data_IF_616917611257
#
_entry.id   IF_616917611257
#
_cell.length_a   1.000
_cell.length_b   1.000
_cell.length_c   1.000
_cell.angle_alpha   90.00
_cell.angle_beta   90.00
_cell.angle_gamma   90.00
#
_symmetry.space_group_name_H-M   'P 1'
#
loop_
_entity.id
_entity.type
_entity.pdbx_description
1 polymer ?
#
# COMPACT_ATOMS: atom_id res chain seq x y z
N UNK A 1 -42.60 -72.30 -51.74
CA UNK A 1 -41.23 -72.80 -51.40
C UNK A 1 -40.33 -71.81 -51.22
N UNK A 2 -40.28 -70.83 -50.17
CA UNK A 2 -38.76 -70.23 -50.28
C UNK A 2 -37.95 -70.43 -49.29
N UNK A 3 -37.03 -70.26 -48.74
CA UNK A 3 -35.95 -70.59 -47.87
C UNK A 3 -35.63 -69.31 -47.32
N UNK A 4 -35.27 -69.42 -46.23
CA UNK A 4 -35.15 -68.34 -45.46
C UNK A 4 -33.87 -67.61 -45.54
N UNK A 5 -33.46 -66.41 -45.23
CA UNK A 5 -31.75 -65.95 -45.22
C UNK A 5 -31.95 -65.45 -44.02
N UNK A 6 -30.62 -65.97 -42.81
CA UNK A 6 -30.37 -65.73 -42.28
C UNK A 6 -29.15 -64.99 -42.16
N UNK A 7 -29.37 -63.61 -41.56
CA UNK A 7 -28.93 -62.14 -41.39
C UNK A 7 -28.37 -62.14 -40.07
N UNK A 8 -27.15 -62.46 -39.68
CA UNK A 8 -26.22 -62.49 -38.67
C UNK A 8 -25.60 -60.77 -38.18
N UNK A 9 -26.30 -60.26 -37.38
CA UNK A 9 -26.12 -59.09 -36.64
C UNK A 9 -24.36 -59.14 -35.93
N UNK A 10 -23.33 -58.66 -36.58
CA UNK A 10 -22.18 -58.09 -35.76
C UNK A 10 -22.82 -57.35 -33.99
N UNK A 11 -22.14 -57.36 -33.39
CA UNK A 11 -22.49 -56.18 -32.07
C UNK A 11 -21.17 -55.05 -32.53
N UNK A 12 -21.58 -53.73 -32.61
CA UNK A 12 -20.70 -52.90 -32.53
C UNK A 12 -20.52 -52.62 -31.27
N UNK A 13 -19.05 -52.42 -31.23
CA UNK A 13 -18.49 -52.38 -30.31
C UNK A 13 -18.24 -50.61 -29.80
N UNK A 14 -19.03 -50.18 -29.38
CA UNK A 14 -18.90 -48.60 -29.17
C UNK A 14 -17.64 -48.25 -27.76
N UNK A 15 -16.47 -47.58 -28.63
CA UNK A 15 -15.33 -46.90 -28.27
C UNK A 15 -15.69 -45.74 -27.34
N UNK A 16 -15.92 -45.84 -26.18
CA UNK A 16 -16.32 -44.82 -25.25
C UNK A 16 -14.47 -44.05 -25.12
N UNK A 17 -14.70 -42.66 -25.87
CA UNK A 17 -13.23 -42.36 -25.82
C UNK A 17 -13.26 -41.18 -24.60
N UNK A 18 -12.63 -41.58 -23.06
CA UNK A 18 -12.85 -41.03 -22.22
C UNK A 18 -11.55 -40.00 -22.45
N UNK A 19 -12.45 -38.75 -23.12
CA UNK A 19 -11.55 -37.13 -22.98
C UNK A 19 -10.91 -37.27 -21.45
N UNK A 20 -10.06 -37.31 -20.73
CA UNK A 20 -9.43 -37.01 -20.04
C UNK A 20 -9.18 -35.16 -20.49
N UNK A 21 -9.75 -34.51 -19.61
CA UNK A 21 -9.83 -33.54 -19.99
C UNK A 21 -8.69 -32.99 -19.24
N UNK A 22 -7.80 -32.73 -19.44
CA UNK A 22 -6.09 -32.03 -19.43
C UNK A 22 -6.76 -30.38 -18.56
N UNK A 23 -7.03 -30.44 -17.01
CA UNK A 23 -7.57 -29.79 -15.82
C UNK A 23 -5.98 -28.76 -16.43
N UNK A 24 -5.61 -27.50 -16.97
CA UNK A 24 -4.85 -27.23 -17.09
C UNK A 24 -4.50 -26.53 -16.05
N UNK A 25 -3.44 -26.81 -14.93
CA UNK A 25 -3.30 -26.28 -13.70
C UNK A 25 -3.71 -25.10 -13.52
N UNK A 26 -4.47 -24.21 -12.94
CA UNK A 26 -3.96 -22.93 -12.23
C UNK A 26 -2.75 -23.10 -11.99
N UNK A 27 -2.48 -22.38 -12.25
CA UNK A 27 -0.86 -21.62 -11.44
C UNK A 27 -1.37 -20.82 -9.95
N UNK A 28 -1.35 -21.92 -9.11
CA UNK A 28 -1.55 -21.25 -7.43
C UNK A 28 -0.85 -20.10 -7.44
N UNK A 29 -1.67 -18.50 -7.55
CA UNK A 29 -1.11 -17.39 -7.02
C UNK A 29 -0.99 -17.04 -5.90
N UNK A 30 -0.70 -18.07 -5.56
CA UNK A 30 -0.46 -17.99 -3.79
C UNK A 30 -1.23 -18.35 -2.76
N UNK A 31 -1.14 -18.31 -1.56
CA UNK A 31 -2.66 -18.43 -0.34
C UNK A 31 -1.82 -17.55 0.83
N UNK A 32 -2.84 -16.99 1.09
CA UNK A 32 -3.08 -15.88 2.72
C UNK A 32 -3.63 -17.28 3.97
N UNK A 33 -2.18 -17.10 4.80
CA UNK A 33 -2.98 -17.75 6.22
C UNK A 33 -2.52 -16.50 7.35
N UNK A 34 -3.94 -16.86 8.27
CA UNK A 34 -3.68 -16.11 9.50
C UNK A 34 -2.36 -16.31 10.14
N UNK A 35 -1.98 -15.57 10.68
CA UNK A 35 -0.72 -15.59 12.13
C UNK A 35 -0.75 -14.99 13.19
N UNK A 36 0.06 -15.08 14.08
CA UNK A 36 -0.31 -14.60 15.61
C UNK A 36 -0.62 -13.46 14.85
N UNK A 37 -1.60 -12.93 16.01
CA UNK A 37 -1.99 -11.14 15.81
C UNK A 37 -1.28 -10.56 16.83
N UNK A 38 -1.15 -9.54 16.38
CA UNK A 38 -0.51 -8.04 17.28
C UNK A 38 -1.38 -7.55 18.42
N UNK A 39 -0.48 -7.48 19.40
CA UNK A 39 -0.87 -7.73 21.07
C UNK A 39 -1.88 -6.42 20.86
N UNK A 40 -2.01 -5.28 20.32
CA UNK A 40 -2.77 -3.57 19.83
C UNK A 40 -3.28 -4.28 18.57
N UNK A 41 -4.85 -3.80 18.87
CA UNK A 41 -5.64 -3.86 17.33
C UNK A 41 -5.33 -2.13 17.06
N UNK A 42 -5.30 -2.26 15.30
CA UNK A 42 -4.82 -0.63 14.76
C UNK A 42 -5.11 -0.62 13.18
N UNK A 43 -5.38 0.61 13.17
CA UNK A 43 -5.32 1.18 11.89
C UNK A 43 -4.86 2.34 11.38
N UNK A 44 -4.71 2.27 9.85
CA UNK A 44 -3.96 3.75 9.67
C UNK A 44 -2.27 3.80 10.83
N UNK A 45 -1.48 2.54 11.04
CA UNK A 45 -0.38 2.31 11.33
C UNK A 45 0.52 2.10 10.21
N UNK A 46 1.98 2.11 10.56
CA UNK A 46 2.74 1.60 9.24
C UNK A 46 3.27 0.35 9.92
N UNK A 47 3.53 -0.06 8.59
CA UNK A 47 4.19 -1.68 8.92
C UNK A 47 5.70 -1.70 7.99
N UNK A 48 6.80 -1.77 8.35
CA UNK A 48 8.29 -1.70 7.82
C UNK A 48 9.34 -2.46 8.13
N UNK A 49 9.89 -3.64 6.69
CA UNK A 49 10.43 -4.33 6.64
C UNK A 49 11.42 -3.87 6.86
N UNK A 50 12.27 -4.35 8.25
CA UNK A 50 14.12 -3.99 8.50
C UNK A 50 14.95 -4.81 7.34
N UNK A 51 16.24 -3.94 7.41
CA UNK A 51 17.61 -5.09 6.91
C UNK A 51 17.54 -6.56 7.49
N UNK A 52 17.64 -6.84 8.72
CA UNK A 52 17.37 -8.35 9.33
C UNK A 52 16.37 -9.12 8.55
N UNK A 53 14.91 -8.78 8.19
CA UNK A 53 13.81 -9.44 7.49
C UNK A 53 12.81 -9.24 8.89
N UNK A 54 12.83 -9.28 9.61
CA UNK A 54 11.72 -8.27 10.29
C UNK A 54 10.86 -7.15 10.06
N UNK A 55 9.70 -7.51 10.55
CA UNK A 55 8.69 -6.13 10.55
C UNK A 55 8.29 -5.06 12.10
N UNK A 56 8.75 -4.19 11.92
CA UNK A 56 8.52 -3.00 12.84
C UNK A 56 6.58 -2.79 12.17
N UNK A 57 5.91 -2.41 13.34
CA UNK A 57 4.22 -2.48 13.19
C UNK A 57 4.42 -1.18 14.13
N UNK A 58 4.10 -0.07 13.88
CA UNK A 58 4.32 1.13 14.80
C UNK A 58 3.15 2.00 14.57
N UNK A 59 2.46 2.79 15.90
CA UNK A 59 1.38 3.75 15.97
C UNK A 59 0.27 2.86 15.56
N UNK A 60 -0.60 4.08 15.16
CA UNK A 60 -1.77 3.85 14.48
C UNK A 60 -3.20 3.85 15.58
N UNK A 61 -4.08 4.31 15.05
CA UNK A 61 -5.46 4.38 15.81
C UNK A 61 -5.90 3.30 16.23
N UNK A 62 -6.19 3.42 17.31
CA UNK A 62 -6.60 1.62 18.07
C UNK A 62 -8.14 1.90 18.89
N UNK A 63 -8.33 2.84 19.00
CA UNK A 63 -9.91 3.79 20.05
C UNK A 63 -9.27 4.21 20.71
N UNK A 64 -7.90 4.10 22.19
CA UNK A 64 -7.45 4.46 23.16
C UNK A 64 -5.92 5.29 22.96
N UNK A 65 -5.97 6.77 22.82
CA UNK A 65 -4.81 7.10 22.63
C UNK A 65 -3.32 6.75 23.07
N UNK A 66 -3.95 5.94 24.25
CA UNK A 66 -2.63 5.51 24.98
C UNK A 66 -1.80 4.06 24.18
N UNK A 67 -2.42 3.77 23.54
CA UNK A 67 -2.41 2.48 23.08
C UNK A 67 -1.51 3.01 21.84
N UNK A 68 -1.68 3.86 20.75
CA UNK A 68 -1.33 4.95 20.11
C UNK A 68 0.37 4.66 19.77
N UNK A 69 0.88 4.95 21.34
CA UNK A 69 2.16 4.74 21.79
C UNK A 69 2.79 3.62 21.31
N UNK A 70 2.71 2.60 21.13
CA UNK A 70 2.48 0.91 20.96
C UNK A 70 3.56 0.80 19.52
N UNK A 71 4.88 -0.03 19.45
CA UNK A 71 5.32 -0.37 18.63
C UNK A 71 5.25 -2.14 19.26
N UNK A 72 5.32 -3.05 18.29
CA UNK A 72 5.36 -4.75 18.02
C UNK A 72 6.88 -4.65 16.89
N UNK A 73 7.63 -5.77 17.05
CA UNK A 73 8.21 -6.11 15.91
C UNK A 73 7.44 -7.37 15.42
N UNK A 74 7.22 -8.15 14.46
CA UNK A 74 6.83 -9.29 13.65
C UNK A 74 8.65 -9.85 13.33
N UNK A 75 8.62 -10.98 13.70
CA UNK A 75 9.34 -11.89 13.11
C UNK A 75 8.73 -13.15 12.14
N UNK A 76 8.95 -12.95 10.84
CA UNK A 76 8.61 -14.05 9.91
C UNK A 76 8.78 -15.48 9.94
N UNK A 77 10.33 -15.93 10.96
CA UNK A 77 10.40 -17.20 10.80
C UNK A 77 9.78 -17.90 11.56
N UNK A 78 9.32 -16.90 13.35
CA UNK A 78 8.53 -17.40 14.06
C UNK A 78 6.79 -17.05 13.91
N UNK A 79 6.46 -16.01 12.91
CA UNK A 79 5.48 -15.57 13.01
C UNK A 79 4.42 -15.28 13.79
N UNK A 80 5.49 -14.38 14.68
CA UNK A 80 5.13 -13.95 15.89
C UNK A 80 5.49 -12.54 16.10
N UNK A 81 4.85 -11.95 17.21
CA UNK A 81 5.06 -10.30 17.60
C UNK A 81 5.58 -10.34 18.66
N UNK A 82 6.83 -9.37 18.68
CA UNK A 82 7.34 -8.83 20.16
C UNK A 82 6.76 -7.75 20.41
N UNK A 83 6.62 -7.07 21.80
CA UNK A 83 6.34 -6.06 21.89
C UNK A 83 7.75 -5.29 22.10
N UNK A 84 7.39 -4.01 21.48
CA UNK A 84 8.87 -3.31 21.63
C UNK A 84 8.42 -2.22 22.72
N UNK A 85 9.21 -0.82 23.26
CA UNK A 85 9.82 0.06 24.47
C UNK A 85 8.46 0.66 23.53
N UNK A 86 8.24 1.74 24.17
CA UNK A 86 6.81 2.98 23.56
C UNK A 86 7.70 3.77 22.43
N UNK A 87 7.11 4.03 21.72
CA UNK A 87 7.29 5.68 20.59
C UNK A 87 7.31 6.45 21.84
N UNK A 88 8.04 7.83 20.93
CA UNK A 88 8.16 8.99 21.58
C UNK A 88 6.76 9.76 21.98
N UNK A 89 5.55 9.85 20.57
CA UNK A 89 4.99 10.45 20.25
C UNK A 89 3.78 9.63 20.17
N UNK A 90 2.62 9.82 20.44
CA UNK A 90 1.19 9.29 20.10
C UNK A 90 1.38 9.61 18.75
N UNK A 91 1.17 8.94 17.95
CA UNK A 91 0.88 9.01 16.14
C UNK A 91 -0.45 8.07 15.52
N UNK A 92 -1.17 8.63 14.40
CA UNK A 92 -1.29 7.90 13.25
C UNK A 92 -1.64 8.69 11.97
N UNK A 93 -1.67 7.84 11.08
CA UNK A 93 -1.75 8.63 9.69
C UNK A 93 -0.70 9.33 9.18
N UNK A 94 0.54 8.54 10.27
CA UNK A 94 1.67 8.75 9.81
C UNK A 94 2.42 8.56 8.94
N UNK A 95 3.91 8.79 8.47
CA UNK A 95 5.29 7.33 7.25
C UNK A 95 5.84 7.36 8.15
N UNK A 96 6.48 6.02 7.72
CA UNK A 96 7.84 5.65 8.23
C UNK A 96 8.10 5.07 6.90
N UNK A 97 9.64 5.80 7.02
CA UNK A 97 10.75 5.06 6.18
C UNK A 97 11.99 4.64 6.39
N UNK A 98 12.41 3.21 5.91
CA UNK A 98 13.38 3.12 6.07
C UNK A 98 14.60 3.25 5.51
N UNK A 99 15.63 3.95 6.59
CA UNK A 99 16.58 4.40 6.26
C UNK A 99 17.82 3.44 5.63
N UNK A 100 19.10 4.38 4.83
CA UNK A 100 20.34 3.43 4.00
C UNK A 100 20.77 3.18 5.56
N UNK A 101 20.99 3.19 6.57
CA UNK A 101 21.41 3.65 8.18
C UNK A 101 20.70 1.87 8.79
N UNK A 102 19.36 1.29 7.96
CA UNK A 102 18.44 0.43 8.80
C UNK A 102 17.69 0.84 9.72
N UNK A 103 18.09 2.33 10.00
CA UNK A 103 17.13 2.37 10.67
C UNK A 103 15.54 2.93 10.33
N UNK A 104 14.56 3.07 11.25
CA UNK A 104 13.19 4.16 10.42
C UNK A 104 12.98 5.44 11.16
N UNK A 105 12.67 6.06 10.34
CA UNK A 105 11.87 7.76 10.28
C UNK A 105 10.59 7.59 10.70
N UNK A 106 10.37 7.86 11.31
CA UNK A 106 8.60 8.22 11.90
C UNK A 106 8.33 9.68 11.96
N UNK A 107 7.43 9.95 11.35
CA UNK A 107 7.09 11.50 10.76
C UNK A 107 5.73 11.86 10.88
N UNK A 108 5.72 13.22 11.42
CA UNK A 108 3.88 13.64 11.09
C UNK A 108 2.77 12.70 11.87
N UNK A 109 1.45 12.72 11.47
CA UNK A 109 0.64 12.15 11.89
C UNK A 109 -0.49 12.96 11.92
N UNK A 110 -1.57 12.36 13.16
CA UNK A 110 -2.23 12.76 13.99
C UNK A 110 -1.71 12.01 15.48
N UNK A 111 -1.27 13.55 16.43
CA UNK A 111 -1.29 12.95 17.53
C UNK A 111 -2.51 12.60 18.83
N UNK A 112 -2.15 12.52 20.14
CA UNK A 112 -3.59 12.04 21.25
C UNK A 112 -4.78 12.61 20.95
N UNK A 113 -4.79 14.13 20.65
CA UNK A 113 -6.06 14.89 20.63
C UNK A 113 -6.72 14.65 19.43
N UNK A 114 -6.22 13.94 18.31
CA UNK A 114 -6.17 14.40 16.96
C UNK A 114 -5.47 15.77 16.30
N UNK A 115 -4.46 16.05 17.16
CA UNK A 115 -3.84 17.45 16.68
C UNK A 115 -2.70 16.84 15.51
N UNK A 116 -2.58 17.80 14.82
CA UNK A 116 -1.36 17.57 13.51
C UNK A 116 -0.50 17.62 14.23
N UNK A 117 0.69 16.59 13.95
CA UNK A 117 2.02 16.87 15.07
C UNK A 117 3.44 17.43 13.21
N UNK A 118 3.90 18.00 13.90
CA UNK A 118 5.48 18.04 13.31
C UNK A 118 6.56 16.77 13.68
N UNK A 119 6.62 16.60 14.90
CA UNK A 119 7.34 15.44 15.33
C UNK A 119 8.07 14.37 14.38
N UNK A 120 9.45 14.47 14.77
CA UNK A 120 10.06 13.08 13.48
C UNK A 120 10.57 12.24 15.06
N UNK A 121 10.93 10.80 15.08
CA UNK A 121 11.23 10.33 15.78
C UNK A 121 12.17 9.16 14.90
N UNK A 122 13.29 8.45 15.68
CA UNK A 122 14.17 7.10 14.63
C UNK A 122 14.13 5.84 15.63
N UNK A 123 12.97 4.90 14.88
CA UNK A 123 13.61 3.30 15.42
C UNK A 123 14.61 2.98 15.07
N UNK A 124 15.30 2.90 16.20
CA UNK A 124 17.11 2.00 15.86
C UNK A 124 16.70 0.26 15.70
N UNK A 125 16.58 -0.62 15.25
CA UNK A 125 16.58 -1.94 15.07
C UNK A 125 17.52 -2.80 15.86
N UNK A 126 18.98 -2.11 16.15
CA UNK A 126 20.25 -2.51 16.74
C UNK A 126 19.98 -2.74 18.34
N UNK A 127 19.00 -1.44 18.94
CA UNK A 127 19.02 -1.14 20.09
C UNK A 127 17.50 -1.58 20.53
N UNK A 128 16.70 -1.73 19.47
CA UNK A 128 15.34 -2.00 19.53
C UNK A 128 14.04 -0.77 20.29
N UNK A 129 14.96 0.53 20.49
CA UNK A 129 14.61 1.82 20.77
C UNK A 129 14.09 3.13 20.07
N UNK A 130 13.11 3.77 20.39
CA UNK A 130 12.64 5.63 19.16
C UNK A 130 13.21 6.06 20.53
N UNK A 131 13.92 7.00 19.67
CA UNK A 131 14.52 8.30 20.19
C UNK A 131 14.05 9.63 19.32
N UNK A 132 14.02 10.76 19.90
CA UNK A 132 13.51 11.79 18.81
C UNK A 132 14.55 12.40 17.81
N UNK A 133 13.94 12.88 16.71
CA UNK A 133 14.84 13.38 15.54
C UNK A 133 14.64 14.85 15.13
N UNK A 134 13.87 15.38 15.95
CA UNK A 134 13.94 16.55 15.37
C UNK A 134 12.22 17.05 14.87
N UNK A 135 12.38 18.01 14.35
CA UNK A 135 10.77 18.33 13.40
C UNK A 135 10.67 18.27 11.71
N UNK A 136 9.50 18.11 11.42
CA UNK A 136 9.36 19.02 9.89
C UNK A 136 9.08 20.04 10.38
N UNK A 137 8.95 21.12 9.60
CA UNK A 137 8.66 22.69 9.53
C UNK A 137 7.28 22.86 9.73
N UNK A 138 6.77 22.42 8.76
CA UNK A 138 5.10 22.17 9.13
C UNK A 138 4.36 21.37 9.32
N UNK A 139 3.36 21.14 10.31
CA UNK A 139 2.82 19.61 11.00
C UNK A 139 1.81 19.10 9.41
N UNK A 140 2.20 17.84 9.78
CA UNK A 140 1.52 17.02 8.17
C UNK A 140 0.99 16.22 8.86
N UNK A 141 -0.79 15.12 8.43
CA UNK A 141 -1.09 14.27 8.35
C UNK A 141 -1.46 14.01 7.02
N UNK A 142 -1.53 12.52 6.75
CA UNK A 142 -1.81 12.35 5.37
C UNK A 142 -0.78 12.46 4.06
N UNK A 143 -0.16 12.90 4.44
CA UNK A 143 0.98 13.32 3.63
C UNK A 143 1.80 11.68 3.41
N UNK A 144 2.67 11.86 2.01
CA UNK A 144 3.71 11.32 1.49
C UNK A 144 5.06 11.69 2.16
N UNK A 145 5.96 10.15 2.27
CA UNK A 145 7.41 10.88 2.43
C UNK A 145 8.45 9.39 1.62
N UNK A 146 9.17 9.61 1.00
CA UNK A 146 9.97 8.97 0.10
C UNK A 146 11.65 9.84 0.07
N UNK A 147 11.82 8.08 0.47
CA UNK A 147 13.42 8.03 0.40
C UNK A 147 14.19 8.73 -0.91
N UNK A 148 15.32 9.76 -0.87
CA UNK A 148 15.99 10.08 -1.88
C UNK A 148 17.15 9.40 -2.79
N UNK A 149 17.18 9.44 -3.60
CA UNK A 149 18.58 8.86 -3.74
C UNK A 149 19.85 9.83 -3.09
N UNK A 150 19.59 10.87 -2.56
CA UNK A 150 20.65 11.89 -1.84
C UNK A 150 20.43 11.31 -0.08
N UNK A 151 19.56 10.37 0.25
CA UNK A 151 19.69 10.00 1.36
C UNK A 151 19.01 11.01 2.30
N UNK A 152 18.32 12.17 1.79
CA UNK A 152 17.22 13.07 2.32
C UNK A 152 16.00 11.68 2.22
N UNK A 153 14.77 12.82 2.84
CA UNK A 153 13.41 12.07 2.75
C UNK A 153 12.64 13.05 2.18
N UNK A 154 11.90 13.04 0.81
CA UNK A 154 10.83 14.57 0.63
C UNK A 154 9.79 13.78 1.59
N UNK A 155 9.46 15.20 2.19
CA UNK A 155 7.69 14.54 2.62
C UNK A 155 6.90 16.12 2.12
N UNK A 156 5.80 15.41 1.71
CA UNK A 156 5.16 16.43 0.41
C UNK A 156 3.05 16.25 0.82
N UNK A 157 2.96 17.37 0.54
CA UNK A 157 1.36 17.45 1.03
C UNK A 157 0.83 17.05 2.43
N UNK A 158 -0.26 16.87 2.73
CA UNK A 158 -1.16 16.33 3.43
C UNK A 158 -2.14 17.55 4.08
N UNK A 159 -2.35 17.14 5.17
CA UNK A 159 -3.19 18.40 6.12
C UNK A 159 -2.52 19.16 7.38
N UNK A 160 -2.58 19.87 7.58
CA UNK A 160 -2.07 20.58 8.26
C UNK A 160 -2.94 21.69 9.58
N UNK A 161 -2.72 22.14 10.43
CA UNK A 161 -3.49 22.21 11.32
C UNK A 161 -4.78 23.32 10.94
N UNK A 162 -5.75 22.67 11.98
CA UNK A 162 -7.42 23.24 11.25
C UNK A 162 -7.79 23.43 9.80
N UNK A 163 -7.06 21.98 9.53
CA UNK A 163 -7.54 21.29 7.94
C UNK A 163 -7.12 21.86 7.08
N UNK A 164 -5.98 22.31 7.22
CA UNK A 164 -5.05 23.56 6.31
C UNK A 164 -4.44 22.44 5.17
N UNK A 165 -5.15 22.34 3.63
CA UNK A 165 -4.62 21.31 2.86
C UNK A 165 -2.96 22.40 2.67
N UNK A 166 -2.37 20.85 2.77
CA UNK A 166 -1.03 21.51 1.93
C UNK A 166 -0.31 20.99 0.53
N UNK A 167 0.07 22.11 -0.10
CA UNK A 167 1.18 21.57 -1.32
C UNK A 167 2.52 22.06 -0.71
N UNK A 168 3.04 22.78 -0.17
CA UNK A 168 4.25 22.40 0.83
C UNK A 168 4.91 21.14 0.70
N UNK A 169 5.96 20.98 0.70
CA UNK A 169 7.43 20.00 0.65
C UNK A 169 8.72 20.25 1.20
N UNK A 170 9.29 19.28 1.78
CA UNK A 170 10.26 19.76 2.89
C UNK A 170 11.07 18.39 2.46
N UNK A 171 12.77 18.88 2.39
CA UNK A 171 13.30 17.78 2.78
C UNK A 171 14.14 17.29 4.38
N UNK A 172 13.76 16.38 4.87
CA UNK A 172 14.39 16.00 5.99
C UNK A 172 15.51 15.28 5.72
N UNK A 173 16.63 15.57 6.32
CA UNK A 173 17.75 15.07 6.85
C UNK A 173 18.00 14.30 8.24
N UNK A 174 17.90 13.41 7.83
CA UNK A 174 18.43 12.05 8.75
C UNK A 174 19.36 12.06 9.87
N UNK A 175 20.29 12.61 9.21
CA UNK A 175 21.98 12.90 9.72
C UNK A 175 21.54 14.04 10.00
N UNK A 176 21.05 15.36 10.24
CA UNK A 176 20.84 16.16 11.19
C UNK A 176 19.98 16.86 12.17
N UNK A 177 18.63 15.61 11.41
CA UNK A 177 17.31 15.92 12.34
C UNK A 177 16.72 17.35 12.04
N UNK A 178 17.21 18.04 10.50
CA UNK A 178 16.53 19.08 10.15
C UNK A 178 15.90 18.91 9.28
N UNK A 179 14.60 19.64 8.66
CA UNK A 179 13.74 19.79 7.48
C UNK A 179 14.23 21.09 7.19
N UNK A 180 14.28 21.05 5.89
CA UNK A 180 14.12 22.51 5.17
C UNK A 180 13.05 22.48 3.67
N UNK A 181 12.69 23.79 3.62
CA UNK A 181 11.64 23.95 2.83
C UNK A 181 12.46 23.43 1.19
N UNK A 182 11.42 22.77 0.66
CA UNK A 182 11.89 22.67 -0.96
C UNK A 182 10.72 23.18 -1.86
N UNK A 183 10.91 23.14 -2.99
CA UNK A 183 9.50 23.89 -4.16
C UNK A 183 8.57 23.02 -4.06
N UNK A 184 7.28 24.16 -3.56
CA UNK A 184 5.81 23.56 -3.60
C UNK A 184 5.28 22.70 -4.81
N UNK A 185 4.12 21.92 -4.41
CA UNK A 185 3.42 21.10 -5.52
C UNK A 185 2.56 22.11 -6.07
N UNK A 186 1.86 22.22 -7.32
CA UNK A 186 1.18 22.87 -7.88
C UNK A 186 -0.14 22.95 -7.18
N UNK A 187 -0.70 21.70 -6.74
CA UNK A 187 -1.90 21.47 -6.00
C UNK A 187 -1.45 20.66 -4.27
N UNK A 188 -2.90 21.48 -3.62
CA UNK A 188 -2.55 21.18 -2.34
C UNK A 188 -3.48 19.93 -2.27
N UNK A 189 -2.78 18.81 -1.44
CA UNK A 189 -3.13 17.36 -1.72
C UNK A 189 -2.97 16.74 -0.43
N UNK A 190 -3.81 15.76 0.05
CA UNK A 190 -3.89 14.71 1.20
C UNK A 190 -4.22 13.72 0.27
N UNK A 191 -3.62 12.48 1.01
CA UNK A 191 -4.42 10.86 0.69
C UNK A 191 -4.43 11.05 -0.95
N UNK A 192 -3.30 11.26 -1.80
CA UNK A 192 -2.05 11.09 -2.40
C UNK A 192 -1.32 9.81 -2.45
N UNK A 193 -1.12 9.50 -3.79
CA UNK A 193 0.37 8.67 -3.81
C UNK A 193 1.38 8.90 -4.00
N UNK A 194 2.38 8.44 -3.77
CA UNK A 194 4.04 8.66 -4.41
C UNK A 194 4.62 7.58 -4.79
N UNK A 195 5.34 7.80 -5.78
CA UNK A 195 6.24 6.48 -6.32
C UNK A 195 7.97 7.47 -6.27
N UNK A 196 8.73 6.47 -6.40
CA UNK A 196 10.02 6.72 -6.40
C UNK A 196 10.00 6.25 -8.35
N UNK A 197 10.69 6.78 -9.16
CA UNK A 197 10.59 6.66 -10.66
C UNK A 197 12.04 5.96 -10.58
N UNK A 198 12.78 5.06 -11.66
CA UNK A 198 13.72 4.26 -12.11
C UNK A 198 14.40 5.73 -12.64
N UNK A 199 14.42 7.05 -12.71
CA UNK A 199 14.97 8.50 -12.85
C UNK A 199 15.85 8.61 -11.80
N UNK A 200 15.03 8.99 -10.64
CA UNK A 200 15.06 8.94 -9.62
C UNK A 200 13.96 10.55 -9.52
N UNK A 201 13.48 10.21 -10.21
CA UNK A 201 12.17 11.55 -10.15
C UNK A 201 11.01 10.80 -8.42
N UNK A 202 9.84 11.85 -8.34
CA UNK A 202 9.24 11.12 -7.11
C UNK A 202 7.97 11.47 -8.03
N UNK A 203 7.00 10.59 -8.83
CA UNK A 203 5.59 10.95 -9.10
C UNK A 203 4.74 11.34 -7.77
N UNK A 204 4.09 12.10 -8.08
CA UNK A 204 3.16 12.39 -6.85
C UNK A 204 1.45 12.25 -7.76
N UNK A 205 0.72 11.92 -7.56
CA UNK A 205 -0.45 11.53 -8.11
C UNK A 205 -1.74 11.32 -7.01
N UNK A 206 -2.86 11.90 -8.09
CA UNK A 206 -4.42 11.87 -7.12
C UNK A 206 -4.14 12.79 -6.15
N UNK A 207 -5.30 12.66 -4.95
CA UNK A 207 -5.51 12.71 -3.84
C UNK A 207 -6.76 13.90 -3.88
N UNK A 208 -7.22 14.77 -2.97
CA UNK A 208 -7.76 15.38 -2.98
C UNK A 208 -7.86 16.33 -2.00
N UNK A 209 -8.13 18.41 -2.03
CA UNK A 209 -8.33 19.05 -1.52
C UNK A 209 -9.65 19.18 -0.57
N UNK A 210 -10.00 19.80 0.17
CA UNK A 210 -11.53 19.88 1.30
C UNK A 210 -12.12 18.91 1.72
N UNK A 211 -13.03 19.67 2.38
CA UNK A 211 -13.73 18.29 3.10
C UNK A 211 -15.16 18.38 2.77
N UNK A 212 -16.08 17.49 3.03
CA UNK A 212 -17.55 17.15 2.72
C UNK A 212 -18.12 17.47 1.40
N UNK A 213 -19.08 18.53 1.28
CA UNK A 213 -19.44 18.68 -0.41
C UNK A 213 -18.32 19.58 -1.05
N UNK A 214 -17.42 20.17 -0.56
CA UNK A 214 -16.82 20.91 -0.84
C UNK A 214 -15.35 19.82 -1.69
N UNK A 215 -15.06 19.03 -1.66
CA UNK A 215 -14.40 18.17 -1.45
C UNK A 215 -14.04 17.94 -2.63
N UNK A 216 -12.61 18.46 -3.80
CA UNK A 216 -12.18 18.44 -4.71
C UNK A 216 -11.40 17.21 -5.14
N UNK A 217 -11.54 16.42 -6.08
CA UNK A 217 -10.54 15.12 -6.23
C UNK A 217 -9.65 15.72 -7.64
N UNK A 218 -8.46 14.80 -7.63
CA UNK A 218 -7.34 15.07 -8.49
C UNK A 218 -7.00 14.26 -9.25
N UNK A 219 -6.79 14.15 -10.39
CA UNK A 219 -6.85 13.81 -11.66
C UNK A 219 -5.42 13.59 -11.44
N UNK A 220 -4.73 14.70 -11.29
CA UNK A 220 -3.30 15.20 -11.77
C UNK A 220 -2.44 15.08 -11.52
N UNK A 221 -1.25 14.69 -11.94
CA UNK A 221 -0.07 14.28 -11.29
C UNK A 221 1.06 15.28 -11.59
N UNK A 222 2.25 15.29 -10.76
CA UNK A 222 3.40 15.73 -10.71
C UNK A 222 4.44 15.28 -10.52
N UNK A 223 5.73 15.33 -11.12
CA UNK A 223 6.98 14.76 -10.86
C UNK A 223 7.98 15.47 -9.91
N UNK A 224 8.37 15.10 -8.89
CA UNK A 224 9.71 15.81 -7.94
C UNK A 224 10.74 15.35 -8.77
N UNK A 225 11.68 17.04 -9.05
CA UNK A 225 13.10 16.44 -8.70
C UNK A 225 14.05 17.04 -7.88
N UNK A 226 14.72 16.07 -7.41
CA UNK A 226 15.51 16.35 -5.92
C UNK A 226 16.90 16.99 -6.55
N UNK A 227 17.50 17.09 -7.51
CA UNK A 227 18.31 17.98 -8.22
C UNK A 227 17.67 19.56 -8.54
N UNK A 228 16.90 19.99 -8.60
CA UNK A 228 16.24 21.27 -8.57
C UNK A 228 15.14 21.70 -7.49
N UNK A 229 15.24 20.79 -6.86
CA UNK A 229 14.05 20.92 -5.89
C UNK A 229 12.49 21.28 -6.49
N UNK A 230 12.19 21.24 -7.50
CA UNK A 230 11.10 21.64 -8.03
C UNK A 230 9.98 20.17 -8.55
N UNK A 231 8.77 20.67 -8.44
CA UNK A 231 7.62 19.71 -8.92
C UNK A 231 7.38 20.46 -10.48
N UNK A 232 6.69 19.88 -11.36
CA UNK A 232 6.61 19.99 -12.88
C UNK A 232 5.46 18.67 -12.91
N UNK A 233 4.65 19.38 -13.47
CA UNK A 233 2.99 18.96 -13.06
C UNK A 233 3.50 17.30 -15.12
N UNK A 234 2.57 16.10 -14.67
CA UNK A 234 3.01 15.54 -16.16
C UNK A 234 1.24 15.22 -16.26
N UNK A 235 1.40 14.31 -17.26
CA UNK A 235 0.20 14.12 -17.53
C UNK A 235 -1.42 13.28 -16.23
N UNK A 236 -2.32 13.87 -16.84
CA UNK A 236 -3.49 13.40 -15.85
C UNK A 236 -3.99 11.99 -16.02
N UNK A 237 -4.53 11.70 -14.52
CA UNK A 237 -5.18 10.26 -15.11
C UNK A 237 -6.47 10.17 -15.76
N UNK A 238 -6.86 9.38 -16.08
CA UNK A 238 -8.41 9.58 -16.65
C UNK A 238 -9.53 9.34 -15.17
N UNK A 239 -9.31 8.82 -14.02
CA UNK A 239 -10.32 8.81 -13.48
C UNK A 239 -9.78 9.81 -12.02
N UNK A 240 -10.20 10.85 -11.52
CA UNK A 240 -9.77 11.13 -10.40
C UNK A 240 -10.28 10.34 -8.99
N UNK A 241 -9.18 10.58 -8.02
CA UNK A 241 -8.83 9.37 -7.29
C UNK A 241 -8.54 9.75 -6.21
N UNK A 242 -9.18 9.39 -4.40
CA UNK A 242 -8.01 9.65 -3.41
C UNK A 242 -8.03 8.15 -2.87
N UNK A 243 -7.58 7.97 -1.68
CA UNK A 243 -7.13 6.67 -1.04
C UNK A 243 -6.85 5.41 -1.80
N UNK A 244 -6.45 5.85 -2.94
CA UNK A 244 -5.79 4.78 -3.93
C UNK A 244 -4.20 4.28 -3.46
N UNK A 245 -3.41 3.29 -3.99
CA UNK A 245 -2.64 3.34 -4.26
C UNK A 245 -1.70 3.28 -5.46
N UNK A 246 -0.18 2.85 -5.39
CA UNK A 246 0.78 2.95 -6.37
C UNK A 246 2.28 2.32 -6.60
N UNK A 247 2.07 1.67 -7.23
CA UNK A 247 3.46 1.01 -7.24
C UNK A 247 4.24 0.65 -8.75
N UNK A 248 5.94 1.21 -7.91
CA UNK A 248 6.32 0.88 -10.00
C UNK A 248 6.46 -0.33 -9.85
N UNK A 249 6.55 -0.69 -11.20
CA UNK A 249 6.39 -2.56 -12.25
C UNK A 249 7.95 -2.56 -12.49
N UNK A 250 8.50 -3.48 -12.54
CA UNK A 250 9.33 -3.96 -13.18
C UNK A 250 10.40 -3.54 -14.78
N UNK A 251 8.82 -2.91 -15.21
CA UNK A 251 9.16 -2.43 -16.82
C UNK A 251 9.04 -0.91 -16.46
N UNK A 252 9.00 -0.29 -15.64
CA UNK A 252 9.00 0.97 -15.10
C UNK A 252 8.22 1.78 -15.08
N UNK A 253 6.56 1.22 -15.04
CA UNK A 253 6.01 2.17 -15.42
C UNK A 253 5.26 2.15 -13.75
N UNK A 254 4.46 2.78 -13.74
CA UNK A 254 3.50 3.02 -12.50
C UNK A 254 2.25 2.73 -12.21
N UNK A 255 1.57 1.82 -12.10
CA UNK A 255 0.23 0.58 -11.81
C UNK A 255 -0.31 1.82 -10.71
N UNK A 256 -2.09 2.56 -10.57
CA UNK A 256 -2.09 2.97 -10.24
C UNK A 256 -3.46 1.90 -9.34
N UNK A 257 -3.91 2.23 -8.41
CA UNK A 257 -4.98 1.06 -8.01
C UNK A 257 -6.18 1.91 -7.35
N UNK A 258 -7.35 1.50 -7.51
CA UNK A 258 -8.54 1.38 -6.86
C UNK A 258 -8.71 3.08 -6.61
N UNK A 259 -9.16 3.25 -5.00
CA UNK A 259 -9.68 4.72 -4.56
C UNK A 259 -11.17 4.55 -4.77
N UNK A 260 -11.54 5.98 -4.35
CA UNK A 260 -12.95 6.42 -4.50
C UNK A 260 -13.27 7.65 -5.10
N UNK A 261 -14.37 7.92 -4.79
CA UNK A 261 -14.85 9.40 -5.25
C UNK A 261 -14.71 10.16 -4.30
N UNK A 262 -15.38 11.24 -4.74
CA UNK A 262 -15.68 12.44 -3.74
C UNK A 262 -16.11 12.09 -2.28
N UNK A 263 -17.23 11.25 -2.50
CA UNK A 263 -18.51 10.75 -1.11
C UNK A 263 -17.61 9.70 -0.68
N UNK A 264 -17.04 9.16 -0.99
CA UNK A 264 -16.30 7.77 -0.05
C UNK A 264 -17.39 6.40 -0.54
N UNK A 265 -18.23 6.90 -1.23
CA UNK A 265 -19.59 5.55 -1.73
C UNK A 265 -19.28 4.88 -2.87
N UNK A 266 -18.22 5.93 -3.82
CA UNK A 266 -18.08 4.83 -4.78
C UNK A 266 -16.64 4.47 -4.68
N UNK A 267 -16.45 3.11 -4.38
CA UNK A 267 -15.04 2.57 -4.62
C UNK A 267 -14.51 1.94 -5.98
N UNK A 268 -13.40 2.15 -6.10
CA UNK A 268 -12.69 1.88 -7.98
C UNK A 268 -12.24 0.43 -7.95
N UNK A 269 -12.28 -0.05 -8.27
CA UNK A 269 -12.08 -1.66 -9.31
C UNK A 269 -11.38 -1.14 -10.33
N UNK A 270 -10.76 0.11 -10.83
CA UNK A 270 -10.12 0.32 -11.77
C UNK A 270 -8.57 0.59 -11.64
N UNK A 271 -8.03 0.12 -12.48
CA UNK A 271 -6.37 0.74 -12.87
C UNK A 271 -6.08 1.54 -13.50
N UNK A 272 -5.14 2.45 -13.82
CA UNK A 272 -4.34 2.88 -14.36
C UNK A 272 -2.90 2.90 -14.68
N UNK A 273 -2.32 2.88 -15.41
CA UNK A 273 -0.96 3.02 -15.85
C UNK A 273 -0.19 3.82 -16.06
N UNK A 274 0.87 4.61 -15.38
CA UNK A 274 1.45 5.98 -15.89
C UNK A 274 2.88 5.42 -16.20
N UNK A 275 3.28 6.11 -17.54
CA UNK A 275 4.56 5.60 -18.01
C UNK A 275 5.43 7.05 -17.91
N UNK A 276 6.66 6.85 -17.78
CA UNK A 276 7.36 7.55 -17.13
C UNK A 276 7.98 8.03 -18.30
N UNK A 277 8.14 7.56 -19.25
CA UNK A 277 9.14 8.03 -20.87
C UNK A 277 8.51 8.82 -21.26
N UNK A 278 6.63 9.10 -21.59
CA UNK A 278 5.82 9.57 -22.07
C UNK A 278 5.03 10.94 -21.56
N UNK A 279 5.35 10.59 -20.18
CA UNK A 279 4.23 11.30 -18.81
C UNK A 279 2.95 10.93 -18.96
N UNK A 280 2.48 9.62 -19.73
CA UNK A 280 1.06 9.50 -19.95
C UNK A 280 0.39 8.60 -18.91
N UNK A 281 -0.71 8.10 -18.90
CA UNK A 281 -1.41 7.30 -18.18
C UNK A 281 -2.47 6.92 -19.03
N UNK A 282 -2.38 5.38 -18.70
CA UNK A 282 -3.05 4.62 -19.71
C UNK A 282 -4.13 4.00 -18.75
N UNK A 283 -5.46 3.47 -19.56
CA UNK A 283 -6.64 2.29 -18.59
C UNK A 283 -5.74 0.87 -18.43
N UNK A 284 -5.95 0.47 -16.85
CA UNK A 284 -5.21 -0.67 -16.75
C UNK A 284 -6.37 -1.94 -16.96
N UNK A 285 -5.65 -3.23 -16.43
CA UNK A 285 -6.86 -4.34 -16.17
C UNK A 285 -7.99 -4.00 -15.26
N UNK A 286 -9.14 -4.21 -15.28
CA UNK A 286 -10.37 -3.84 -13.94
C UNK A 286 -9.66 -5.04 -13.02
N UNK A 287 -9.96 -4.84 -11.57
CA UNK A 287 -9.13 -5.84 -10.58
C UNK A 287 -11.16 -6.40 -10.42
N UNK A 288 -10.77 -7.49 -9.69
CA UNK A 288 -12.03 -8.33 -9.08
C UNK A 288 -12.58 -7.58 -7.97
N UNK A 289 -12.29 -7.00 -7.03
CA UNK A 289 -12.67 -6.53 -6.14
C UNK A 289 -12.60 -4.58 -6.13
N UNK A 290 -13.51 -3.70 -6.16
CA UNK A 290 -13.53 -2.36 -5.71
C UNK A 290 -12.59 -2.34 -4.18
N UNK A 291 -11.78 -1.28 -4.01
CA UNK A 291 -11.23 -1.01 -2.72
C UNK A 291 -10.36 0.43 -2.80
N UNK A 292 -10.53 0.76 -1.79
CA UNK A 292 -9.90 1.80 -1.14
C UNK A 292 -9.89 1.91 0.04
N UNK A 293 -9.22 3.35 0.63
CA UNK A 293 -8.01 3.63 2.31
C UNK A 293 -7.23 2.19 1.97
N UNK A 294 -6.68 1.91 0.75
CA UNK A 294 -5.49 1.21 0.79
C UNK A 294 -4.10 1.29 0.49
N UNK A 295 -3.77 2.35 0.78
CA UNK A 295 -2.35 3.09 0.66
C UNK A 295 -1.15 2.26 1.22
N UNK A 296 -0.70 1.96 0.37
CA UNK A 296 0.83 1.47 0.97
C UNK A 296 0.57 -0.03 0.88
N UNK A 297 -1.04 -0.99 0.29
CA UNK A 297 -1.21 -2.20 0.62
C UNK A 297 -0.62 -2.83 -1.03
N UNK A 298 -0.44 -2.28 -1.87
CA UNK A 298 0.47 -2.85 -3.20
C UNK A 298 1.72 -3.05 -3.08
N UNK A 299 2.10 -4.52 -3.28
CA UNK A 299 3.65 -4.66 -3.28
C UNK A 299 4.13 -5.21 -4.65
N UNK A 300 5.17 -4.82 -5.10
CA UNK A 300 5.44 -5.41 -5.92
C UNK A 300 6.13 -6.98 -5.76
N UNK A 301 6.13 -8.26 -6.10
CA UNK A 301 6.50 -9.34 -5.92
C UNK A 301 7.60 -9.97 -6.33
N UNK A 302 8.46 -10.76 -5.87
CA UNK A 302 10.45 -11.44 -6.45
C UNK A 302 10.01 -11.56 -7.98
N UNK A 303 8.69 -12.17 -8.27
CA UNK A 303 8.35 -12.76 -10.20
C UNK A 303 7.91 -11.63 -10.71
N UNK A 304 7.15 -10.66 -10.37
CA UNK A 304 7.27 -9.34 -11.32
C UNK A 304 5.70 -9.25 -11.15
N UNK A 305 5.02 -10.01 -10.16
CA UNK A 305 3.30 -9.68 -10.22
C UNK A 305 3.66 -9.12 -8.98
N UNK A 306 1.93 -7.93 -8.77
CA UNK A 306 2.06 -7.39 -8.04
C UNK A 306 0.48 -7.91 -6.95
N UNK A 307 0.58 -8.40 -5.51
CA UNK A 307 -0.03 -8.23 -4.92
C UNK A 307 -0.77 -6.96 -4.24
N UNK A 308 -1.75 -7.18 -4.26
CA UNK A 308 -2.97 -6.41 -3.52
C UNK A 308 -3.85 -6.22 -2.63
N UNK A 309 -3.41 -5.68 -1.09
CA UNK A 309 -3.79 -6.72 0.02
C UNK A 309 -4.71 -5.77 0.89
N UNK A 310 -5.89 -5.68 1.31
CA UNK A 310 -6.04 -4.44 2.20
C UNK A 310 -7.39 -3.61 1.08
N UNK A 311 -8.37 -2.73 2.08
CA UNK A 311 -9.35 -1.96 1.07
C UNK A 311 -10.49 -2.92 0.65
N UNK A 312 -10.32 -4.21 0.99
CA UNK A 312 -11.04 -5.06 -0.02
C UNK A 312 -11.45 -6.58 1.13
N UNK A 313 -12.66 -7.40 0.63
CA UNK A 313 -12.08 -9.13 1.53
C UNK A 313 -11.19 -9.99 1.09
N UNK A 314 -10.37 -9.91 -0.49
CA UNK A 314 -9.90 -10.84 -0.09
C UNK A 314 -8.36 -9.79 -0.96
N UNK A 315 -7.70 -10.23 -0.96
CA UNK A 315 -6.03 -9.96 -1.97
C UNK A 315 -6.55 -10.31 -3.18
N UNK A 316 -5.64 -9.84 -4.43
CA UNK A 316 -5.66 -10.35 -5.85
C UNK A 316 -3.66 -9.59 -6.04
N UNK A 317 -3.89 -10.94 -6.65
CA UNK A 317 -2.04 -10.61 -7.44
C UNK A 317 -2.70 -10.11 -8.74
N UNK A 318 -1.73 -9.25 -9.52
CA UNK A 318 -1.97 -8.75 -10.58
C UNK A 318 -0.56 -9.66 -11.74
N UNK A 319 -0.63 -10.18 -12.50
CA UNK A 319 0.22 -10.21 -13.73
C UNK A 319 0.39 -9.37 -14.32
N UNK A 320 1.13 -8.59 -14.63
CA UNK A 320 1.21 -7.25 -15.60
C UNK A 320 1.76 -7.56 -17.08
N UNK A 321 2.27 -8.87 -17.58
CA UNK A 321 2.53 -9.29 -18.33
C UNK A 321 1.45 -9.44 -19.08
N UNK A 322 0.38 -10.33 -18.31
CA UNK A 322 -0.88 -11.00 -19.11
C UNK A 322 -2.10 -10.01 -18.96
N UNK A 323 -1.76 -8.68 -18.26
CA UNK A 323 -3.10 -7.68 -17.37
C UNK A 323 -4.52 -8.70 -16.84
N UNK A 324 -4.02 -9.42 -16.15
CA UNK A 324 -4.69 -10.49 -15.58
C UNK A 324 -4.92 -10.40 -14.01
N UNK A 325 -5.56 -10.10 -12.86
CA UNK A 325 -5.90 -9.72 -11.70
C UNK A 325 -6.49 -11.13 -11.26
N UNK A 326 -6.18 -11.90 -10.54
CA UNK A 326 -6.89 -13.55 -9.66
C UNK A 326 -6.80 -12.58 -8.31
N UNK A 327 -7.82 -13.23 -7.57
CA UNK A 327 -7.91 -13.45 -6.35
C UNK A 327 -7.04 -14.51 -5.82
N UNK A 328 -6.53 -14.19 -4.31
CA UNK A 328 -5.77 -15.19 -3.22
C UNK A 328 -7.18 -15.59 -2.62
N UNK A 329 -6.37 -17.15 -2.37
CA UNK A 329 -7.49 -18.08 -1.90
C UNK A 329 -6.99 -17.59 -0.18
N UNK A 330 -7.58 -18.05 0.46
CA UNK A 330 -7.08 -18.48 1.96
C UNK A 330 -8.07 -18.09 3.20
N UNK A 331 -7.04 -18.17 4.42
CA UNK A 331 -8.20 -17.59 5.58
C UNK A 331 -8.53 -15.95 5.54
N UNK A 332 -9.81 -15.90 5.44
CA UNK A 332 -10.37 -14.24 5.70
C UNK A 332 -11.49 -13.78 6.68
N UNK A 333 -12.24 -12.76 6.56
CA UNK A 333 -11.74 -12.10 5.87
C UNK A 333 -11.05 -10.80 5.74
N UNK A 334 -9.90 -10.34 4.71
CA UNK A 334 -8.63 -9.37 4.92
C UNK A 334 -9.08 -8.20 4.84
N UNK A 335 -10.20 -8.19 5.17
CA UNK A 335 -11.25 -6.66 5.15
C UNK A 335 -11.37 -5.14 5.85
N UNK A 336 -9.26 -5.08 5.91
CA UNK A 336 -8.98 -3.83 6.18
C UNK A 336 -8.86 -2.68 5.52
N UNK A 337 -10.07 -1.54 5.34
CA UNK A 337 -9.57 -0.34 5.29
C UNK A 337 -8.65 0.59 6.46
N UNK A 338 -7.54 0.52 5.77
CA UNK A 338 -6.02 1.53 6.33
C UNK A 338 -5.56 0.30 7.44
N UNK A 339 -5.46 -1.07 6.54
CA UNK A 339 -4.32 -2.08 6.88
C UNK A 339 -2.42 -1.71 6.32
N UNK A 340 -2.05 -2.30 7.10
CA UNK A 340 -0.42 -1.82 6.64
C UNK A 340 -0.17 -2.96 6.28
N UNK A 341 0.21 -2.79 4.83
CA UNK A 341 1.03 -4.61 4.19
C UNK A 341 2.73 -4.23 4.25
N UNK A 342 3.61 -5.19 4.41
CA UNK A 342 5.08 -5.02 4.02
C UNK A 342 5.16 -6.25 3.66
N UNK A 343 6.45 -6.06 2.23
CA UNK A 343 7.24 -7.07 1.73
C UNK A 343 7.88 -7.84 3.21
N UNK A 344 8.45 -9.15 2.86
CA UNK A 344 8.79 -10.19 3.44
C UNK A 344 9.73 -11.00 2.60
N UNK A 345 10.32 -9.98 1.30
CA UNK A 345 10.67 -10.44 0.19
C UNK A 345 10.47 -11.88 -0.34
N UNK A 346 11.34 -12.94 -0.82
CA UNK A 346 10.91 -14.37 -1.06
C UNK A 346 9.83 -14.70 -0.40
N UNK A 347 9.50 -14.24 0.93
CA UNK A 347 9.19 -15.30 1.90
C UNK A 347 7.34 -14.85 1.41
N UNK A 348 7.12 -13.53 0.65
CA UNK A 348 5.77 -13.21 0.12
C UNK A 348 5.77 -11.63 1.05
N UNK A 349 4.46 -11.13 1.56
CA UNK A 349 4.19 -10.14 2.53
C UNK A 349 3.36 -10.69 3.85
N UNK A 350 3.39 -9.35 4.68
CA UNK A 350 2.54 -9.35 5.76
C UNK A 350 1.26 -8.23 5.64
N UNK A 351 0.41 -8.84 6.28
CA UNK A 351 -0.61 -7.55 6.07
C UNK A 351 -1.46 -7.98 7.85
N UNK A 352 -1.22 -6.06 8.21
CA UNK A 352 -1.54 -6.02 9.67
C UNK A 352 -2.73 -5.24 9.55
N UNK A 353 -3.73 -5.15 10.82
CA UNK A 353 -4.66 -4.72 11.35
C UNK A 353 -6.18 -4.06 10.42
N UNK A 354 -6.18 -2.93 10.44
CA UNK A 354 -7.35 -1.96 9.80
C UNK A 354 -8.62 -2.27 10.48
N UNK A 355 -9.49 -1.85 9.17
CA UNK A 355 -10.68 -2.08 10.39
C UNK A 355 -11.74 -2.41 8.81
N UNK A 356 -12.91 -2.87 9.75
CA UNK A 356 -13.89 -3.71 8.61
C UNK A 356 -14.93 -2.36 9.03
N UNK A 357 -16.27 -2.72 8.06
CA UNK A 357 -17.04 -1.46 7.89
C UNK A 357 -18.35 -1.80 8.88
N UNK A 358 -18.60 -1.08 9.80
CA UNK A 358 -18.68 -0.94 11.38
C UNK A 358 -18.30 -1.66 12.22
N UNK A 359 -16.48 -1.84 11.94
CA UNK A 359 -15.91 -2.71 13.00
C UNK A 359 -14.82 -1.49 13.47
N UNK A 360 -14.25 -1.67 14.86
CA UNK A 360 -13.30 -0.53 15.34
C UNK A 360 -12.22 -1.22 14.40
N UNK A 361 -10.65 -0.72 15.02
CA UNK A 361 -9.35 -1.60 14.72
C UNK A 361 -9.54 -2.89 14.82
N UNK A 362 -8.43 -3.74 14.11
CA UNK A 362 -8.02 -5.17 14.30
C UNK A 362 -6.45 -5.47 14.42
N UNK A 363 -6.66 -6.33 15.44
CA UNK A 363 -5.12 -6.94 15.60
C UNK A 363 -5.05 -8.18 15.08
N UNK A 364 -5.55 -8.21 14.40
CA UNK A 364 -5.74 -9.61 13.47
C UNK A 364 -4.27 -9.37 12.10
N UNK A 365 -3.69 -10.30 11.84
CA UNK A 365 -2.41 -10.39 11.02
C UNK A 365 -2.12 -11.46 9.96
N UNK A 366 -2.06 -11.40 8.73
CA UNK A 366 -1.88 -12.66 7.52
C UNK A 366 -0.75 -12.65 7.04
N UNK A 367 -0.22 -13.55 6.90
CA UNK A 367 1.14 -13.71 5.61
C UNK A 367 0.81 -13.98 4.32
N UNK A 368 0.61 -13.55 2.92
CA UNK A 368 0.41 -13.88 1.93
C UNK A 368 1.95 -14.67 1.61
N UNK A 369 1.62 -16.29 0.69
CA UNK A 369 2.54 -16.99 0.76
C UNK A 369 2.86 -16.89 -1.18
N UNK A 370 3.42 -16.30 -2.05
CA UNK A 370 4.00 -16.91 -3.29
C UNK A 370 3.72 -18.20 -3.98
#
# INVERSE_FOLDING_TARGET
MSPAVLTRLLPLASLLLSHVGSRAGHATVGRISSTAAMSVARMAHTASMLPDGRVLVAGGFTGDASAALSAELFDPASETFAPLPRMVVVRHSHTATVLPSGKVLIVGGYGAGNEVIADAELFDPATKTFSPAGALRSARAGHVAVLLGTGKVLVAGGVGPGWTFLSSAELYDPGTGRSTQTGPMAERRESHAAVMLRDGHVLIVGGHRDRRADITLYSSAETYDAATGTFTRTGDMHVPRHKHDAVLLRDGRVLITGGSDERDDGEYDSTEFFDPTTGRFAPGPTMRLARYKHNGSSILLPNGDVLIAGGAPQAEVLDPRRGTFTLVDGDGPLTGQFSAVASLGARGALITGGYGRGSGPRAAAWVYRP
#
